data_IF_639995770208
#
_entry.id   IF_639995770208
#
_cell.length_a   1.000
_cell.length_b   1.000
_cell.length_c   1.000
_cell.angle_alpha   90.00
_cell.angle_beta   90.00
_cell.angle_gamma   90.00
#
_symmetry.space_group_name_H-M   'P 1'
#
loop_
_entity.id
_entity.type
_entity.pdbx_description
1 polymer ?
#
# COMPACT_ATOMS: atom_id res chain seq x y z
N UNK A 1 -7.66 5.76 -16.02
CA UNK A 1 -8.35 5.71 -14.69
C UNK A 1 -7.93 4.84 -14.27
N UNK A 2 -8.35 5.31 -12.62
CA UNK A 2 -7.80 3.87 -11.65
C UNK A 2 -8.82 3.18 -11.33
N UNK A 3 -8.42 2.06 -10.98
CA UNK A 3 -9.83 1.28 -10.41
C UNK A 3 -9.54 1.12 -9.15
N UNK A 4 -10.98 1.64 -8.20
CA UNK A 4 -10.67 1.24 -6.71
C UNK A 4 -11.47 -0.15 -6.05
N UNK A 5 -10.48 -1.12 -5.37
CA UNK A 5 -11.77 -2.43 -5.65
C UNK A 5 -11.87 -2.22 -4.12
N UNK A 6 -13.51 -2.53 -4.39
CA UNK A 6 -14.42 -2.89 -3.23
C UNK A 6 -14.20 -4.43 -2.59
N UNK A 7 -13.94 -4.77 -1.24
CA UNK A 7 -14.42 -5.93 -0.44
C UNK A 7 -15.81 -5.56 0.31
N UNK A 8 -16.28 -7.07 0.60
CA UNK A 8 -17.08 -6.65 1.95
C UNK A 8 -16.29 -6.48 2.86
N UNK A 9 -16.23 -5.25 4.36
CA UNK A 9 -16.21 -4.82 5.31
C UNK A 9 -14.34 -3.63 4.65
N UNK A 10 -14.44 -3.63 3.33
CA UNK A 10 -13.48 -2.44 3.36
C UNK A 10 -13.80 -1.04 3.46
N UNK A 11 -13.40 -0.29 4.24
CA UNK A 11 -13.36 0.90 5.17
C UNK A 11 -12.88 2.18 4.72
N UNK A 12 -12.08 1.88 3.83
CA UNK A 12 -11.03 2.98 3.44
C UNK A 12 -11.13 2.97 1.54
N UNK A 13 -11.92 2.53 1.02
CA UNK A 13 -12.43 2.61 -0.27
C UNK A 13 -12.52 4.46 -0.89
N UNK A 14 -13.83 4.73 0.23
CA UNK A 14 -14.20 5.79 -0.67
C UNK A 14 -13.32 6.94 0.06
N UNK A 15 -12.19 7.04 0.78
CA UNK A 15 -11.65 8.02 1.17
C UNK A 15 -10.20 7.71 0.34
N UNK A 16 -9.92 6.78 -0.79
CA UNK A 16 -9.34 6.00 -1.62
C UNK A 16 -9.53 6.76 -2.80
N UNK A 17 -10.96 7.02 -3.03
CA UNK A 17 -11.16 7.22 -4.12
C UNK A 17 -11.83 8.67 -3.99
N UNK A 18 -11.94 9.15 -3.01
CA UNK A 18 -12.22 10.73 -2.67
C UNK A 18 -10.67 11.23 -2.63
N UNK A 19 -9.82 10.82 -2.36
CA UNK A 19 -7.90 11.03 -2.47
C UNK A 19 -7.60 11.48 -3.71
N UNK A 20 -7.85 10.14 -4.92
CA UNK A 20 -7.15 10.25 -5.79
C UNK A 20 -8.71 10.97 -7.08
N UNK A 21 -10.11 11.34 -6.94
CA UNK A 21 -10.71 11.89 -7.80
C UNK A 21 -11.12 13.15 -7.68
N UNK A 22 -11.38 13.66 -6.58
CA UNK A 22 -11.46 15.09 -5.14
C UNK A 22 -10.18 15.62 -5.29
N UNK A 23 -9.38 15.27 -4.84
CA UNK A 23 -7.80 15.82 -4.64
C UNK A 23 -7.40 15.78 -5.74
N UNK A 24 -6.73 14.93 -6.26
CA UNK A 24 -5.95 15.11 -6.83
C UNK A 24 -6.19 14.96 -8.86
N UNK A 25 -7.80 15.38 -8.70
CA UNK A 25 -8.35 15.73 -9.83
C UNK A 25 -8.43 13.83 -11.32
N UNK A 26 -7.83 12.76 -10.31
CA UNK A 26 -7.80 11.60 -11.26
C UNK A 26 -9.05 10.89 -11.68
N UNK A 27 -9.30 10.21 -12.62
CA UNK A 27 -10.90 9.85 -12.92
C UNK A 27 -10.47 8.08 -12.29
N UNK A 28 -11.50 7.79 -11.48
CA UNK A 28 -11.50 6.64 -10.74
C UNK A 28 -12.77 6.18 -10.74
N UNK A 29 -12.83 4.59 -10.67
CA UNK A 29 -14.48 4.10 -10.70
C UNK A 29 -14.18 3.01 -9.57
N UNK A 30 -15.11 2.84 -8.91
CA UNK A 30 -15.14 1.75 -7.69
C UNK A 30 -15.84 0.41 -8.24
N UNK A 31 -15.51 -0.68 -8.27
CA UNK A 31 -15.67 -1.76 -8.45
C UNK A 31 -15.09 -2.87 -7.70
N UNK A 32 -16.88 -3.60 -7.49
CA UNK A 32 -16.99 -4.57 -6.85
C UNK A 32 -15.97 -6.10 -6.86
N UNK A 33 -15.61 -6.21 -5.61
CA UNK A 33 -14.87 -7.22 -5.71
C UNK A 33 -15.56 -8.99 -6.20
N UNK A 34 -16.78 -9.13 -6.94
CA UNK A 34 -17.54 -10.11 -7.52
C UNK A 34 -17.04 -9.64 -8.96
N UNK A 35 -17.16 -9.19 -9.40
CA UNK A 35 -16.92 -8.60 -11.22
C UNK A 35 -15.46 -9.64 -11.01
N UNK A 36 -15.53 -10.06 -12.70
CA UNK A 36 -14.23 -10.61 -12.92
C UNK A 36 -13.67 -10.01 -13.87
N UNK A 37 -13.45 -8.76 -13.92
CA UNK A 37 -12.60 -7.88 -15.11
C UNK A 37 -12.41 -6.39 -14.70
N UNK A 38 -11.61 -5.47 -14.59
CA UNK A 38 -10.95 -4.48 -14.55
C UNK A 38 -12.18 -3.55 -15.97
N UNK A 39 -11.92 -2.38 -15.46
CA UNK A 39 -13.02 -1.40 -16.22
C UNK A 39 -12.00 -1.00 -17.40
N UNK A 40 -12.37 -1.22 -18.46
CA UNK A 40 -11.79 -0.91 -20.10
C UNK A 40 -10.88 0.63 -19.97
N UNK A 41 -9.80 0.95 -19.99
CA UNK A 41 -9.05 1.78 -19.93
C UNK A 41 -8.17 1.97 -18.15
N UNK A 42 -8.25 0.91 -17.91
CA UNK A 42 -7.82 0.64 -16.12
C UNK A 42 -6.23 1.03 -16.33
N UNK A 43 -5.84 1.99 -15.93
CA UNK A 43 -3.90 2.48 -15.80
C UNK A 43 -3.84 2.26 -14.35
N UNK A 44 -4.59 1.78 -12.98
CA UNK A 44 -4.10 1.38 -11.66
C UNK A 44 -4.75 0.82 -11.36
N UNK A 45 -4.41 0.39 -10.45
CA UNK A 45 -5.37 -0.35 -9.37
C UNK A 45 -5.09 -0.23 -8.19
N UNK A 46 -6.22 0.05 -7.36
CA UNK A 46 -5.90 0.48 -5.33
C UNK A 46 -6.79 -0.82 -4.80
N UNK A 47 -6.34 -1.20 -3.87
CA UNK A 47 -6.53 -2.02 -2.82
C UNK A 47 -6.47 -1.36 -1.79
N UNK A 48 -7.78 -0.97 -1.40
CA UNK A 48 -7.70 0.34 0.04
C UNK A 48 -7.74 -1.07 1.59
N UNK A 49 -7.30 -0.03 2.54
CA UNK A 49 -7.50 -0.23 3.81
C UNK A 49 -8.98 -1.13 4.25
N UNK A 50 -9.00 -1.98 5.33
CA UNK A 50 -10.40 -2.03 5.74
C UNK A 50 -10.39 -3.45 6.50
N UNK A 51 -11.00 -3.65 6.78
CA UNK A 51 -11.36 -5.70 7.52
C UNK A 51 -12.05 -6.24 6.37
N UNK A 52 -11.15 -6.92 4.87
CA UNK A 52 -12.17 -7.62 4.19
C UNK A 52 -12.60 -8.63 4.38
N UNK A 53 -14.09 -8.99 4.37
CA UNK A 53 -14.22 -10.42 4.89
C UNK A 53 -14.33 -10.46 6.36
N UNK A 54 -14.35 -8.86 7.29
CA UNK A 54 -13.86 -9.22 8.90
C UNK A 54 -13.09 -9.67 9.07
N UNK A 55 -11.60 -10.11 8.20
CA UNK A 55 -10.16 -10.69 8.46
C UNK A 55 -10.36 -12.24 9.11
N UNK A 56 -11.60 -12.99 8.63
CA UNK A 56 -11.77 -14.19 8.62
C UNK A 56 -10.86 -14.99 8.07
N UNK A 57 -10.01 -16.17 8.73
CA UNK A 57 -8.96 -16.78 8.94
C UNK A 57 -7.73 -16.02 9.20
N UNK A 58 -7.31 -15.01 8.87
CA UNK A 58 -6.61 -13.99 8.48
C UNK A 58 -6.69 -12.93 7.67
N UNK A 59 -6.10 -11.44 7.87
CA UNK A 59 -6.35 -10.40 6.99
C UNK A 59 -5.89 -10.48 5.46
N UNK A 60 -6.96 -10.63 4.88
CA UNK A 60 -6.50 -10.92 2.94
C UNK A 60 -7.26 -12.37 2.82
N UNK A 61 -6.76 -12.83 3.29
CA UNK A 61 -6.89 -14.17 3.17
C UNK A 61 -8.19 -14.81 1.91
N UNK A 62 -9.74 -14.33 2.30
CA UNK A 62 -10.35 -14.57 2.01
C UNK A 62 -10.19 -13.46 1.05
N UNK A 63 -10.15 -11.89 0.81
CA UNK A 63 -10.06 -11.46 -0.10
C UNK A 63 -9.17 -11.81 -2.14
N UNK A 64 -8.49 -12.44 -1.33
CA UNK A 64 -7.49 -12.65 -2.63
C UNK A 64 -8.24 -14.08 -3.43
N UNK A 65 -9.31 -14.54 -2.71
CA UNK A 65 -9.93 -15.61 -3.41
C UNK A 65 -11.48 -14.61 -4.55
N UNK A 66 -11.55 -13.22 -4.10
CA UNK A 66 -12.13 -13.10 -4.96
C UNK A 66 -12.19 -12.74 -6.49
N UNK A 67 -13.34 -12.91 -7.14
CA UNK A 67 -12.95 -13.12 -8.96
C UNK A 67 -12.24 -11.68 -9.29
N UNK A 68 -12.50 -10.48 -8.79
CA UNK A 68 -11.76 -9.76 -9.68
C UNK A 68 -10.11 -10.16 -9.26
N UNK A 69 -9.50 -10.26 -8.25
CA UNK A 69 -8.31 -10.87 -7.86
C UNK A 69 -7.53 -11.38 -9.24
N UNK A 70 -8.52 -12.36 -9.85
CA UNK A 70 -7.44 -12.99 -11.01
C UNK A 70 -7.47 -11.80 -12.05
N UNK A 71 -8.42 -10.91 -12.44
CA UNK A 71 -8.40 -9.76 -13.09
C UNK A 71 -7.14 -8.68 -12.89
N UNK A 72 -6.69 -8.62 -11.27
CA UNK A 72 -6.00 -7.69 -10.64
C UNK A 72 -4.50 -8.45 -11.08
N UNK A 73 -4.23 -9.75 -11.10
CA UNK A 73 -3.43 -10.64 -11.06
C UNK A 73 -2.90 -10.47 -12.48
N UNK A 74 -3.61 -10.42 -13.78
CA UNK A 74 -3.39 -10.19 -14.86
C UNK A 74 -3.00 -8.76 -15.09
N UNK A 75 -3.57 -7.89 -14.87
CA UNK A 75 -2.97 -6.52 -14.69
C UNK A 75 -1.68 -6.34 -14.31
N UNK A 76 -1.67 -6.60 -13.08
CA UNK A 76 -0.21 -6.49 -12.45
C UNK A 76 1.09 -7.23 -13.31
N UNK A 77 0.67 -8.55 -13.77
CA UNK A 77 1.83 -9.10 -14.58
C UNK A 77 1.74 -8.86 -16.04
N UNK A 78 1.22 -7.96 -16.61
CA UNK A 78 1.23 -7.15 -17.65
C UNK A 78 2.07 -5.84 -17.56
N UNK A 79 2.83 -5.49 -16.06
CA UNK A 79 3.27 -4.20 -15.45
C UNK A 79 2.12 -3.17 -15.54
N UNK A 80 1.01 -3.35 -15.29
CA UNK A 80 0.22 -2.44 -14.72
C UNK A 80 0.33 -2.00 -12.90
N UNK A 81 0.22 -1.05 -12.91
CA UNK A 81 0.56 -0.46 -11.23
C UNK A 81 -0.69 -0.99 -10.50
N UNK A 82 -0.18 -1.47 -8.66
CA UNK A 82 -1.08 -1.90 -8.06
C UNK A 82 -0.32 -1.16 -7.11
N UNK A 83 -1.18 -0.91 -5.96
CA UNK A 83 -1.18 -0.47 -4.86
C UNK A 83 -1.72 -0.86 -4.23
N UNK A 84 -1.78 -1.61 -2.52
CA UNK A 84 -2.25 -1.92 -1.72
C UNK A 84 -2.07 -0.84 0.04
N UNK A 85 -3.37 -0.59 0.10
CA UNK A 85 -3.04 0.41 1.83
C UNK A 85 -3.58 -0.59 2.70
N UNK A 86 -2.51 -0.66 3.86
CA UNK A 86 -3.21 -1.77 5.36
C UNK A 86 -3.41 -3.14 4.47
N UNK A 87 -4.60 -2.87 4.60
CA UNK A 87 -5.76 -4.07 4.39
C UNK A 87 -5.30 -4.70 2.90
N UNK A 88 -5.24 -4.01 1.92
CA UNK A 88 -4.48 -3.98 0.66
C UNK A 88 -3.12 -4.63 0.35
N UNK A 89 -2.56 -4.19 1.63
CA UNK A 89 -0.98 -4.86 1.51
C UNK A 89 -1.22 -6.43 1.93
N UNK A 90 -1.84 -6.65 3.01
CA UNK A 90 -2.28 -7.82 3.09
C UNK A 90 -2.87 -9.03 1.92
N UNK A 91 -3.66 -8.10 1.52
CA UNK A 91 -4.43 -9.54 0.04
C UNK A 91 -3.49 -9.58 -0.91
N UNK A 92 -2.25 -8.45 -0.88
CA UNK A 92 -1.42 -8.37 -1.93
C UNK A 92 -0.40 -9.47 -1.70
N UNK A 93 0.24 -9.97 -0.33
CA UNK A 93 1.11 -10.62 0.18
C UNK A 93 0.49 -12.22 -0.21
N UNK A 94 -0.99 -12.04 0.09
CA UNK A 94 -1.95 -13.53 0.60
C UNK A 94 -1.96 -14.08 -0.94
N UNK A 95 -2.14 -13.30 -2.40
CA UNK A 95 -2.18 -13.29 -3.23
C UNK A 95 -0.91 -14.04 -4.31
N UNK A 96 0.01 -13.58 -3.67
CA UNK A 96 1.31 -13.96 -4.00
C UNK A 96 1.68 -12.71 -4.94
N UNK A 97 1.27 -11.72 -4.90
CA UNK A 97 1.91 -10.78 -5.34
C UNK A 97 3.06 -9.55 -5.34
N UNK A 98 3.14 -9.84 -3.60
CA UNK A 98 4.28 -9.27 -2.89
C UNK A 98 4.97 -10.26 -1.94
N UNK A 99 5.67 -10.24 -1.44
CA UNK A 99 7.10 -10.96 -1.37
C UNK A 99 6.18 -10.82 0.75
N UNK A 100 6.97 -11.90 1.43
CA UNK A 100 6.61 -11.70 2.69
C UNK A 100 5.43 -11.72 3.06
N UNK A 101 5.01 -11.85 4.30
CA UNK A 101 3.88 -11.49 5.08
C UNK A 101 3.27 -10.55 6.00
N UNK A 102 2.30 -10.26 6.46
CA UNK A 102 2.15 -9.23 7.51
C UNK A 102 1.55 -10.59 8.86
N UNK A 103 1.77 -10.02 9.79
CA UNK A 103 1.58 -10.55 11.37
C UNK A 103 1.02 -9.83 11.90
N UNK A 104 0.70 -10.16 13.38
CA UNK A 104 0.18 -9.13 14.64
C UNK A 104 1.05 -8.12 15.24
N UNK A 105 0.60 -7.20 15.33
CA UNK A 105 1.48 -6.37 16.03
C UNK A 105 2.34 -6.76 17.28
N UNK A 106 3.66 -6.66 17.14
CA UNK A 106 4.17 -7.03 18.40
C UNK A 106 3.87 -7.04 19.62
N UNK A 107 3.14 -5.98 19.81
CA UNK A 107 2.66 -5.77 20.74
C UNK A 107 1.70 -6.05 21.06
N UNK A 108 0.79 -6.90 20.77
CA UNK A 108 -0.40 -7.78 20.33
C UNK A 108 -1.59 -6.11 20.73
N UNK A 109 -2.28 -5.10 20.06
CA UNK A 109 -2.54 -3.91 20.16
C UNK A 109 -2.97 -3.58 18.66
N UNK A 110 -4.13 -2.98 18.80
CA UNK A 110 -4.12 -1.91 17.69
C UNK A 110 -3.40 -0.70 17.56
N UNK A 111 -2.97 -0.25 16.36
CA UNK A 111 -1.96 1.20 16.92
C UNK A 111 -2.82 2.38 15.69
N UNK A 112 -3.38 2.93 16.06
CA UNK A 112 -3.83 4.42 15.70
C UNK A 112 -2.54 5.42 15.70
N UNK A 113 -1.63 5.94 15.04
CA UNK A 113 -0.93 7.07 15.11
C UNK A 113 -0.31 7.11 13.63
N UNK A 114 0.29 8.70 13.63
CA UNK A 114 1.18 9.62 12.96
C UNK A 114 2.55 8.86 12.77
N UNK A 115 2.90 7.82 11.87
CA UNK A 115 4.39 7.59 11.55
C UNK A 115 5.05 8.46 10.22
N UNK A 116 6.30 8.94 10.84
CA UNK A 116 7.49 8.93 10.08
C UNK A 116 7.87 7.72 8.94
N UNK A 117 7.71 7.78 7.58
CA UNK A 117 8.58 7.26 7.07
C UNK A 117 9.66 7.75 5.85
N UNK A 118 10.86 7.20 6.20
CA UNK A 118 12.09 7.33 5.16
C UNK A 118 11.45 6.75 3.86
N UNK A 119 11.48 7.44 2.71
CA UNK A 119 11.96 6.65 1.41
C UNK A 119 13.03 6.24 1.09
N UNK A 120 13.67 4.64 1.08
CA UNK A 120 14.65 4.26 0.29
C UNK A 120 15.42 4.79 -1.35
N UNK A 121 14.23 4.59 -1.71
CA UNK A 121 14.61 5.02 -3.07
C UNK A 121 13.35 5.88 -4.03
N UNK A 122 14.04 6.71 -4.77
CA UNK A 122 12.74 6.89 -5.94
C UNK A 122 12.57 6.05 -6.65
N UNK A 123 11.30 5.43 -7.02
CA UNK A 123 10.91 4.62 -8.32
C UNK A 123 9.56 4.93 -8.66
N UNK A 124 9.62 4.55 -9.71
CA UNK A 124 8.37 4.73 -10.44
C UNK A 124 7.49 3.42 -10.77
N UNK A 125 6.08 3.67 -10.58
CA UNK A 125 5.59 4.94 -10.13
C UNK A 125 4.85 5.38 -9.05
N UNK A 126 5.90 5.18 -8.02
CA UNK A 126 5.12 4.96 -6.28
C UNK A 126 5.83 6.56 -6.14
N UNK A 127 6.92 6.85 -6.24
CA UNK A 127 7.89 7.88 -5.19
C UNK A 127 8.78 8.20 -6.23
N UNK A 128 7.97 8.73 -7.66
CA UNK A 128 8.47 9.82 -8.58
C UNK A 128 8.70 11.08 -8.04
N UNK A 129 7.27 11.72 -7.19
CA UNK A 129 7.66 13.23 -6.60
C UNK A 129 8.58 13.01 -5.43
N UNK A 130 9.23 12.30 -4.81
CA UNK A 130 10.48 12.20 -3.60
C UNK A 130 11.30 11.34 -4.24
N UNK A 131 12.24 11.76 -3.72
CA UNK A 131 13.87 11.53 -3.30
C UNK A 131 14.54 10.69 -2.44
N UNK A 132 15.05 9.78 -2.47
CA UNK A 132 15.94 9.03 -1.59
C UNK A 132 16.54 9.83 -0.27
N UNK A 133 15.99 8.94 0.89
CA UNK A 133 16.11 10.28 2.17
C UNK A 133 15.12 11.00 2.90
N UNK A 134 13.72 11.18 1.92
CA UNK A 134 13.12 12.13 2.08
C UNK A 134 12.08 11.67 3.13
N UNK A 135 11.38 12.48 4.17
CA UNK A 135 11.15 11.69 5.07
C UNK A 135 9.22 11.98 5.09
N UNK A 136 7.95 11.03 4.57
CA UNK A 136 6.79 11.51 4.61
C UNK A 136 6.16 11.07 6.11
N UNK A 137 4.91 11.92 6.57
CA UNK A 137 3.99 11.39 7.55
C UNK A 137 3.00 11.23 7.36
N UNK A 138 2.65 9.73 7.55
CA UNK A 138 1.68 8.98 7.31
C UNK A 138 0.45 8.51 8.37
N UNK A 139 -0.68 8.17 8.33
CA UNK A 139 -1.00 7.77 9.19
C UNK A 139 -1.29 6.14 9.42
N UNK A 140 -1.68 5.32 10.46
CA UNK A 140 -1.62 4.06 10.44
C UNK A 140 -2.62 3.71 11.27
N UNK A 141 -3.17 2.64 10.65
CA UNK A 141 -4.44 2.26 11.94
C UNK A 141 -4.57 0.54 11.57
N UNK A 142 -3.84 -0.20 12.61
CA UNK A 142 -3.93 -1.82 12.22
C UNK A 142 -3.36 -2.31 13.77
N UNK A 143 -4.67 -3.43 13.68
CA UNK A 143 -3.77 -4.82 14.84
C UNK A 143 -2.62 -5.82 13.78
N UNK A 144 -2.87 -5.93 12.84
CA UNK A 144 -1.91 -6.82 11.63
C UNK A 144 -0.78 -6.31 10.64
N UNK A 145 -0.41 -4.97 11.62
CA UNK A 145 0.92 -4.80 10.35
C UNK A 145 2.34 -5.19 10.49
N UNK A 146 2.86 -5.77 11.16
CA UNK A 146 4.04 -6.81 11.19
C UNK A 146 4.47 -7.16 10.05
N UNK A 147 5.29 -6.51 9.60
CA UNK A 147 5.46 -7.24 8.14
C UNK A 147 6.72 -8.41 8.37
N UNK A 148 6.84 -9.60 8.37
CA UNK A 148 7.29 -10.98 8.37
C UNK A 148 8.04 -11.36 6.68
N UNK A 149 8.94 -11.63 7.28
CA UNK A 149 9.58 -12.60 5.74
C UNK A 149 10.27 -13.54 6.19
N UNK A 150 11.26 -14.60 5.92
CA UNK A 150 12.07 -15.69 6.29
C UNK A 150 13.78 -13.89 5.90
N UNK A 151 14.78 -15.19 6.73
CA UNK A 151 15.78 -14.16 6.16
C UNK A 151 16.42 -14.38 5.14
N UNK A 152 16.22 -15.51 4.19
CA UNK A 152 16.72 -15.61 2.76
C UNK A 152 15.49 -14.49 1.92
N UNK A 153 14.76 -14.33 2.31
CA UNK A 153 13.90 -13.64 1.69
C UNK A 153 13.83 -11.68 1.69
N UNK A 154 14.08 -12.03 2.82
CA UNK A 154 14.60 -10.44 3.48
C UNK A 154 15.78 -10.05 2.79
N UNK A 155 17.20 -10.68 2.92
CA UNK A 155 17.97 -10.55 2.16
C UNK A 155 17.53 -10.17 0.37
N UNK A 156 17.01 -11.14 -0.29
CA UNK A 156 16.54 -10.43 -1.56
C UNK A 156 16.10 -9.20 -1.65
N UNK A 157 15.02 -9.21 -0.56
CA UNK A 157 14.23 -7.75 -0.93
C UNK A 157 15.48 -6.79 -0.65
N UNK A 158 16.54 -6.63 0.08
CA UNK A 158 17.69 -5.94 0.27
C UNK A 158 18.27 -5.77 -0.94
N UNK A 159 18.85 -6.43 -1.44
CA UNK A 159 19.41 -6.61 -2.63
C UNK A 159 18.77 -6.65 -3.71
N UNK A 160 17.38 -6.55 -4.11
CA UNK A 160 17.02 -5.87 -5.18
C UNK A 160 15.91 -4.91 -4.93
N UNK A 161 16.49 -4.34 -3.75
CA UNK A 161 15.96 -3.00 -3.99
C UNK A 161 14.61 -2.38 -3.66
N UNK A 162 13.80 -3.57 -3.28
CA UNK A 162 12.10 -3.67 -3.13
C UNK A 162 12.00 -2.93 -2.06
N UNK A 163 12.63 -2.68 -1.26
CA UNK A 163 11.93 -1.87 0.08
C UNK A 163 11.49 -0.53 -0.06
N UNK A 164 10.81 -0.22 0.19
CA UNK A 164 10.15 1.51 -0.61
C UNK A 164 10.49 2.30 0.03
N UNK A 165 9.71 1.81 1.84
CA UNK A 165 9.49 2.80 2.69
C UNK A 165 10.05 2.01 3.72
N UNK A 166 10.43 2.64 4.84
CA UNK A 166 10.80 2.38 6.49
C UNK A 166 10.58 2.97 7.52
N UNK A 167 9.66 2.19 8.64
CA UNK A 167 9.23 3.30 9.83
C UNK A 167 10.84 3.77 10.28
N UNK A 168 10.97 5.33 10.60
CA UNK A 168 12.03 6.07 11.17
C UNK A 168 11.58 7.34 12.38
N UNK A 169 12.23 7.90 12.79
CA UNK A 169 12.45 8.81 13.46
C UNK A 169 12.06 10.41 12.81
N UNK A 170 11.49 11.28 13.05
CA UNK A 170 11.30 12.60 11.79
C UNK A 170 12.82 12.97 11.58
N UNK A 171 13.88 12.62 11.80
CA UNK A 171 15.50 12.84 11.42
C UNK A 171 16.00 11.94 10.54
N UNK A 172 15.14 10.52 9.95
CA UNK A 172 15.06 9.44 9.39
C UNK A 172 16.04 8.20 9.93
N UNK A 173 16.51 8.86 11.03
CA UNK A 173 17.39 7.40 11.72
C UNK A 173 16.34 6.21 12.36
N UNK A 174 16.60 5.17 11.96
CA UNK A 174 15.62 3.89 12.25
C UNK A 174 16.41 3.62 12.92
N UNK A 175 15.25 3.44 14.47
CA UNK A 175 15.20 2.84 15.64
C UNK A 175 14.35 1.66 16.06
N UNK A 176 14.30 1.32 16.84
CA UNK A 176 13.06 0.39 17.63
C UNK A 176 12.24 0.88 18.07
N UNK A 177 12.42 2.83 18.34
CA UNK A 177 11.28 3.18 18.81
C UNK A 177 10.08 3.44 17.61
N UNK A 178 11.15 3.94 16.79
CA UNK A 178 10.19 4.29 15.45
C UNK A 178 9.25 3.37 14.90
N UNK A 179 9.69 2.32 15.37
CA UNK A 179 9.05 1.05 14.60
C UNK A 179 7.50 0.57 15.30
N UNK A 180 6.31 0.83 14.80
CA UNK A 180 5.11 0.84 15.47
C UNK A 180 4.41 -0.79 15.80
N UNK A 181 5.17 -1.71 15.30
CA UNK A 181 4.63 -2.49 14.91
C UNK A 181 5.28 -4.00 15.18
N UNK A 182 6.95 -3.79 14.81
CA UNK A 182 7.82 -4.38 15.46
C UNK A 182 8.30 -5.59 13.87
N UNK A 183 8.14 -5.05 12.54
CA UNK A 183 7.91 -4.82 11.07
C UNK A 183 9.68 -5.58 11.11
N UNK A 184 10.20 -6.40 10.65
CA UNK A 184 11.12 -6.58 9.80
C UNK A 184 12.21 -5.34 9.08
N UNK A 185 13.49 -5.06 10.01
CA UNK A 185 13.93 -3.85 9.26
C UNK A 185 13.31 -2.77 9.35
N UNK A 186 12.11 -2.32 10.47
CA UNK A 186 11.77 -1.25 9.97
C UNK A 186 10.72 -0.88 8.74
N UNK A 187 10.53 -2.12 7.80
CA UNK A 187 9.65 -2.33 6.72
C UNK A 187 8.26 -1.47 6.86
N UNK A 188 7.84 -0.61 5.95
CA UNK A 188 6.82 0.06 5.90
C UNK A 188 6.02 -0.21 4.64
N UNK A 189 6.65 -0.39 3.52
CA UNK A 189 6.21 -0.50 2.01
C UNK A 189 7.24 -1.42 1.46
N UNK A 190 6.21 -2.28 0.73
CA UNK A 190 7.70 -3.17 -0.13
C UNK A 190 7.23 -3.47 -1.70
N UNK A 191 7.90 -3.31 -3.23
CA UNK A 191 7.41 -3.36 -4.30
C UNK A 191 7.53 -4.90 -4.62
N UNK A 192 7.08 -5.39 -5.63
CA UNK A 192 7.32 -6.65 -6.40
C UNK A 192 8.86 -6.73 -7.22
N UNK A 193 9.12 -7.71 -7.43
CA UNK A 193 10.88 -7.55 -7.82
C UNK A 193 10.30 -6.81 -9.28
N UNK A 194 9.61 -6.40 -10.07
CA UNK A 194 9.38 -5.70 -11.27
C UNK A 194 9.15 -4.55 -11.31
N UNK A 195 8.55 -4.12 -10.01
CA UNK A 195 8.39 -2.73 -9.22
C UNK A 195 7.42 -1.92 -9.49
N UNK A 196 6.83 -2.60 -10.16
CA UNK A 196 5.29 -2.02 -10.27
C UNK A 196 4.17 -2.78 -9.35
N UNK A 197 4.02 -3.41 -8.28
CA UNK A 197 2.84 -3.60 -7.46
C UNK A 197 3.64 -3.15 -5.71
N UNK A 198 3.24 -2.29 -5.39
CA UNK A 198 3.49 -1.22 -4.27
C UNK A 198 2.67 -2.09 -3.07
N UNK A 199 3.08 -2.53 -1.87
CA UNK A 199 2.13 -2.45 -0.36
C UNK A 199 2.72 -1.61 0.52
N UNK A 200 1.75 -0.71 1.43
CA UNK A 200 2.57 -0.44 2.28
C UNK A 200 1.44 -0.24 3.69
N UNK A 201 1.80 -0.24 4.68
CA UNK A 201 0.86 -0.19 5.49
C UNK A 201 -0.16 0.76 6.31
N UNK A 202 1.08 2.27 5.78
CA UNK A 202 0.58 3.85 6.39
C UNK A 202 -0.53 3.76 5.28
N UNK A 203 -1.35 4.50 5.24
CA UNK A 203 -2.46 5.35 4.17
C UNK A 203 -2.53 6.62 3.93
N UNK A 204 -1.76 6.62 2.77
CA UNK A 204 -2.05 8.03 2.14
C UNK A 204 -2.70 8.70 1.45
N UNK A 205 -4.04 7.77 1.24
CA UNK A 205 -5.32 8.40 1.37
C UNK A 205 -5.96 9.17 1.98
N UNK A 206 -5.36 9.40 3.60
CA UNK A 206 -5.74 10.12 4.67
C UNK A 206 -4.69 11.12 4.78
N UNK A 207 -3.66 11.50 4.26
CA UNK A 207 -2.36 12.72 4.60
C UNK A 207 -2.55 13.30 2.94
N UNK A 208 -3.77 14.03 2.30
CA UNK A 208 -3.91 14.54 0.94
C UNK A 208 -4.72 16.04 1.05
N UNK A 209 -5.00 16.20 2.36
CA UNK A 209 -5.59 17.67 2.87
C UNK A 209 -4.76 18.16 4.39
N UNK A 210 -4.33 19.06 4.10
CA UNK A 210 -3.92 19.61 5.38
C UNK A 210 -4.49 19.81 6.86
N UNK A 211 -5.89 19.86 6.12
CA UNK A 211 -7.03 20.24 6.93
C UNK A 211 -7.06 18.29 8.38
N UNK A 212 -6.99 17.64 7.52
CA UNK A 212 -6.42 16.24 7.80
C UNK A 212 -5.61 15.64 8.79
N UNK A 213 -4.72 16.56 9.04
CA UNK A 213 -2.85 15.99 9.40
C UNK A 213 -1.78 16.28 8.40
N UNK A 214 -1.98 16.06 6.90
CA UNK A 214 -1.16 16.52 6.54
C UNK A 214 -1.45 16.04 4.42
N UNK A 215 0.11 16.42 4.28
CA UNK A 215 -0.05 16.01 2.43
C UNK A 215 0.51 15.11 2.17
N UNK A 216 1.71 14.61 2.85
CA UNK A 216 2.53 13.81 2.57
C UNK A 216 1.95 12.64 1.66
N UNK A 217 1.03 12.42 2.00
CA UNK A 217 0.30 10.89 0.79
C UNK A 217 0.11 11.50 -0.98
N UNK A 218 0.36 12.82 -1.02
CA UNK A 218 0.07 13.06 -2.70
C UNK A 218 1.54 12.93 -2.83
N UNK A 219 2.72 12.64 -2.20
CA UNK A 219 4.02 11.95 -2.81
C UNK A 219 3.55 10.67 -3.32
N UNK A 220 3.01 9.59 -2.62
CA UNK A 220 2.68 8.58 -3.49
C UNK A 220 2.08 8.53 -4.24
N UNK A 221 0.60 8.99 -4.12
CA UNK A 221 -0.67 9.39 -4.70
C UNK A 221 -0.28 9.77 -6.36
N UNK A 222 -0.03 10.98 -6.32
CA UNK A 222 0.42 12.05 -7.04
C UNK A 222 1.44 11.44 -7.99
N UNK A 223 2.49 10.85 -7.57
CA UNK A 223 3.45 9.56 -8.30
C UNK A 223 2.31 8.63 -9.43
N UNK A 224 1.76 8.05 -8.54
CA UNK A 224 0.74 7.12 -9.35
C UNK A 224 -0.19 7.91 -10.46
N UNK A 225 -0.50 9.06 -9.78
CA UNK A 225 -1.60 9.80 -11.30
C UNK A 225 -0.13 10.35 -12.44
N UNK A 226 0.94 10.90 -12.52
CA UNK A 226 1.78 11.32 -12.93
C UNK A 226 2.04 10.17 -14.17
N UNK A 227 2.59 9.01 -13.68
CA UNK A 227 2.68 8.15 -14.76
C UNK A 227 1.33 7.76 -15.67
N UNK A 228 0.29 7.64 -15.14
CA UNK A 228 -1.09 7.62 -15.73
C UNK A 228 -1.26 8.26 -16.70
N UNK A 229 -1.12 9.59 -16.24
CA UNK A 229 -0.87 10.62 -17.55
C UNK A 229 0.08 10.92 -18.61
N UNK A 230 1.02 10.32 -18.18
CA UNK A 230 2.49 10.26 -19.24
C UNK A 230 2.06 9.12 -20.38
N UNK A 231 1.48 7.63 -19.77
CA UNK A 231 0.83 6.71 -20.34
C UNK A 231 -0.91 7.00 -21.24
#
# INVERSE_FOLDING_TARGET
>A
MFAVIQFPGSCDDRDMWFAMSSVLAGKCSMVWHQESELPAGTKGVLLPGGFSYGDYLRCGAMAQLSPIMGAVKRFAKRGGPVLGTCNGFQILCEAGLLPGALRRNSQLVFVCDDVHLRVEKRAEPFSSRTEKGAILTLPIKHGEGCFYASEMELGLLEQNGQVLLRYCELDGTISKASNPNGSLGSIAGVLNKEGNVLGLMPHPEHAVEAAFGGTDGIAILGSLLDMARSA
#
